data_IF_351085394710
#
_entry.id   IF_351085394710
#
_cell.length_a   1.000
_cell.length_b   1.000
_cell.length_c   1.000
_cell.angle_alpha   90.00
_cell.angle_beta   90.00
_cell.angle_gamma   90.00
#
_symmetry.space_group_name_H-M   'P 1'
#
loop_
_entity.id
_entity.type
_entity.pdbx_description
1 polymer ?
#
# COMPACT_ATOMS: atom_id res chain seq x y z
N UNK A 1 17.55 -5.04 20.50
CA UNK A 1 16.67 -3.67 20.70
C UNK A 1 15.57 -4.03 19.92
N UNK A 2 14.20 -4.05 20.39
CA UNK A 2 12.39 -4.12 19.47
C UNK A 2 12.58 -3.15 18.48
N UNK A 3 12.50 -3.70 17.17
CA UNK A 3 12.36 -2.65 15.95
C UNK A 3 10.80 -2.24 15.97
N UNK A 4 10.45 -0.93 16.01
CA UNK A 4 9.27 -0.36 15.83
C UNK A 4 9.02 0.12 14.73
N UNK A 5 7.49 -0.63 14.14
CA UNK A 5 6.61 -0.57 12.93
C UNK A 5 6.07 0.93 13.48
N UNK A 6 5.58 1.38 11.94
CA UNK A 6 5.09 2.48 11.50
C UNK A 6 3.91 2.50 10.59
N UNK A 7 2.72 2.44 10.98
CA UNK A 7 1.71 1.91 9.66
C UNK A 7 1.44 3.63 9.16
N UNK A 8 1.54 3.71 8.07
CA UNK A 8 0.79 5.17 7.10
C UNK A 8 -0.57 4.81 6.32
N UNK A 9 -0.89 5.17 6.46
CA UNK A 9 -2.44 5.10 5.56
C UNK A 9 -2.74 6.62 4.94
N UNK A 10 -2.64 6.29 3.89
CA UNK A 10 -3.24 7.54 2.72
C UNK A 10 -4.32 7.23 2.54
N UNK A 11 -5.56 8.59 2.68
CA UNK A 11 -6.51 8.78 2.69
C UNK A 11 -7.54 9.45 1.82
N UNK A 12 -8.41 9.61 1.07
CA UNK A 12 -9.33 10.27 0.25
C UNK A 12 -11.09 9.92 0.45
N UNK A 13 -11.36 10.27 0.93
CA UNK A 13 -12.92 10.01 1.57
C UNK A 13 -12.98 8.36 1.53
N UNK A 14 -12.76 8.12 2.98
CA UNK A 14 -12.62 6.38 3.38
C UNK A 14 -13.64 6.57 4.26
N UNK A 15 -14.10 7.64 4.52
CA UNK A 15 -15.17 7.41 5.57
C UNK A 15 -16.00 6.55 6.19
N UNK A 16 -16.36 5.14 5.31
CA UNK A 16 -16.95 3.87 5.08
C UNK A 16 -16.52 3.14 5.90
N UNK A 17 -14.49 3.32 5.63
CA UNK A 17 -13.82 1.76 5.69
C UNK A 17 -13.02 2.37 7.23
N UNK A 18 -12.16 3.52 6.92
CA UNK A 18 -11.61 3.97 7.47
C UNK A 18 -11.44 3.62 9.17
N UNK A 19 -12.71 3.90 10.12
CA UNK A 19 -12.96 3.53 11.74
C UNK A 19 -12.79 1.77 11.68
N UNK A 20 -13.57 1.27 11.11
CA UNK A 20 -12.84 -0.40 10.81
C UNK A 20 -11.91 -0.84 10.89
N UNK A 21 -11.06 -0.36 9.92
CA UNK A 21 -9.73 -0.66 9.76
C UNK A 21 -8.44 -0.11 10.75
N UNK A 22 -9.06 1.08 11.22
CA UNK A 22 -8.26 1.93 12.54
C UNK A 22 -8.28 1.28 14.23
N UNK A 23 -9.96 0.43 14.24
CA UNK A 23 -10.35 -0.27 15.14
C UNK A 23 -9.29 -1.55 15.25
N UNK A 24 -9.47 -2.22 14.00
CA UNK A 24 -8.61 -3.76 13.85
C UNK A 24 -6.91 -3.54 13.96
N UNK A 25 -6.81 -1.82 14.32
CA UNK A 25 -4.99 -1.59 14.41
C UNK A 25 -4.71 -1.75 15.95
N UNK A 26 -5.98 -1.36 17.24
CA UNK A 26 -5.83 -1.36 18.29
C UNK A 26 -4.93 -2.10 19.26
N UNK A 27 -5.06 -3.21 18.58
CA UNK A 27 -4.50 -4.64 20.00
C UNK A 27 -2.81 -4.59 19.95
N UNK A 28 -2.29 -3.95 18.39
CA UNK A 28 -0.76 -3.80 17.93
C UNK A 28 -0.46 -2.89 18.41
N UNK A 29 -1.49 -1.55 18.02
CA UNK A 29 -0.66 0.12 18.80
C UNK A 29 -0.38 0.19 19.94
N UNK A 30 -1.07 -0.98 20.75
CA UNK A 30 -0.87 -0.93 22.39
C UNK A 30 -0.09 -1.88 22.51
N UNK A 31 0.74 -3.16 21.51
CA UNK A 31 1.77 -3.08 21.33
C UNK A 31 3.48 -1.96 20.87
N UNK A 32 2.55 -1.00 20.36
CA UNK A 32 3.76 -0.46 20.36
C UNK A 32 3.81 0.02 18.55
N UNK A 33 2.87 -0.48 17.51
CA UNK A 33 2.60 -0.05 16.76
C UNK A 33 1.96 1.30 16.69
N UNK A 34 2.98 2.41 15.86
CA UNK A 34 2.59 4.02 15.35
C UNK A 34 1.65 3.86 14.38
N UNK A 35 0.22 4.64 14.44
CA UNK A 35 -0.66 4.96 13.16
C UNK A 35 -0.74 5.94 12.76
N UNK A 36 -0.40 5.98 11.78
CA UNK A 36 -0.31 7.32 11.16
C UNK A 36 -1.20 7.75 9.85
N UNK A 37 -2.16 8.29 10.02
CA UNK A 37 -3.68 8.36 8.65
C UNK A 37 -2.83 9.93 8.18
N UNK A 38 -2.46 9.49 7.00
CA UNK A 38 -2.39 10.74 5.91
C UNK A 38 -3.74 11.07 5.25
N UNK A 39 -4.12 12.80 4.84
CA UNK A 39 -5.22 12.70 4.01
C UNK A 39 -4.61 13.84 3.27
N UNK A 40 -5.67 13.66 2.05
CA UNK A 40 -5.56 13.98 0.72
C UNK A 40 -6.50 14.72 0.77
N UNK A 41 -7.35 15.72 1.48
CA UNK A 41 -7.85 16.80 1.66
C UNK A 41 -9.99 16.10 1.44
N UNK A 42 -10.02 15.02 2.32
CA UNK A 42 -11.19 14.83 2.28
C UNK A 42 -12.54 15.09 2.86
N UNK A 43 -13.41 15.55 1.54
CA UNK A 43 -14.84 15.76 2.52
C UNK A 43 -15.97 15.34 3.00
N UNK A 44 -15.61 13.97 3.40
CA UNK A 44 -16.63 13.30 4.21
C UNK A 44 -16.85 12.97 5.54
N UNK A 45 -15.36 13.59 6.36
CA UNK A 45 -15.46 13.32 7.17
C UNK A 45 -14.52 12.15 7.52
N UNK A 46 -13.83 11.94 7.44
CA UNK A 46 -12.52 10.44 7.15
C UNK A 46 -11.42 11.29 8.34
N UNK A 47 -11.00 11.88 8.29
CA UNK A 47 -10.35 12.50 9.05
C UNK A 47 -10.93 12.51 10.64
N UNK A 48 -11.80 13.24 10.91
CA UNK A 48 -12.81 13.28 12.40
C UNK A 48 -13.14 11.84 13.03
N UNK A 49 -13.41 10.60 11.75
CA UNK A 49 -13.40 9.20 12.06
C UNK A 49 -12.01 8.74 12.57
N UNK A 50 -11.32 9.23 12.75
CA UNK A 50 -9.43 8.74 12.52
C UNK A 50 -9.54 9.13 14.24
N UNK A 51 -9.56 10.10 14.54
CA UNK A 51 -9.68 10.84 16.06
C UNK A 51 -9.68 10.20 16.99
N UNK A 52 -8.67 9.84 17.74
CA UNK A 52 -8.24 9.27 19.19
C UNK A 52 -8.34 7.39 18.88
N UNK A 53 -8.07 7.15 17.09
CA UNK A 53 -8.05 5.71 16.44
C UNK A 53 -6.35 5.44 15.94
N UNK A 54 -6.40 7.25 15.32
CA UNK A 54 -4.65 6.98 15.31
C UNK A 54 -3.31 7.93 16.35
N UNK A 55 -1.94 7.75 15.57
CA UNK A 55 -1.35 8.42 16.60
C UNK A 55 -1.17 9.91 16.50
N UNK A 56 -1.22 9.74 14.78
CA UNK A 56 -1.16 11.23 13.72
C UNK A 56 -2.09 10.84 13.12
N UNK A 57 -2.96 11.96 12.57
CA UNK A 57 -3.17 12.65 11.60
C UNK A 57 -3.04 13.96 10.70
N UNK A 58 -2.81 13.77 9.44
CA UNK A 58 -2.04 14.93 8.54
C UNK A 58 -3.39 14.88 7.43
N UNK A 59 -2.96 16.29 6.87
CA UNK A 59 -2.88 16.80 5.89
C UNK A 59 -1.80 16.89 5.19
N UNK A 60 -2.22 16.37 3.72
CA UNK A 60 -1.18 16.32 2.61
C UNK A 60 -1.78 16.81 1.59
N UNK A 61 -0.85 17.22 0.42
CA UNK A 61 -1.17 17.25 -0.54
C UNK A 61 -1.65 16.26 -1.66
N UNK A 62 -2.64 16.12 -2.27
CA UNK A 62 -3.72 14.84 -2.82
C UNK A 62 -2.47 14.15 -4.13
N UNK A 63 -2.55 13.10 -3.46
CA UNK A 63 -1.80 11.73 -4.42
C UNK A 63 -0.87 10.70 -3.15
N UNK A 64 -1.20 9.78 -3.75
CA UNK A 64 -0.92 8.73 -2.80
C UNK A 64 0.96 8.66 -2.03
N UNK A 65 1.27 8.73 -3.14
CA UNK A 65 2.99 8.92 -2.93
C UNK A 65 3.24 10.22 -2.24
N UNK A 66 2.48 11.41 -2.21
CA UNK A 66 2.34 12.73 -1.50
C UNK A 66 2.33 12.37 0.15
N UNK A 67 1.42 11.33 0.44
CA UNK A 67 0.80 11.31 1.48
C UNK A 67 1.11 10.17 2.04
N UNK A 68 1.76 9.41 1.56
CA UNK A 68 2.97 8.27 2.07
C UNK A 68 4.41 9.11 2.53
N UNK A 69 4.76 9.50 1.29
CA UNK A 69 6.14 10.21 2.30
C UNK A 69 5.80 11.54 3.15
N UNK A 70 4.48 12.15 3.21
CA UNK A 70 4.76 12.66 4.57
C UNK A 70 4.09 11.94 5.66
N UNK A 71 3.50 11.03 5.72
CA UNK A 71 3.75 9.96 6.68
C UNK A 71 5.14 9.50 6.93
N UNK A 72 5.93 9.10 5.98
CA UNK A 72 6.90 8.56 6.61
C UNK A 72 7.87 9.55 6.73
N UNK A 73 7.72 10.69 6.49
CA UNK A 73 8.42 12.00 7.22
C UNK A 73 8.63 12.15 8.94
N UNK A 74 7.43 12.16 9.63
CA UNK A 74 7.08 12.16 10.76
C UNK A 74 7.59 10.94 11.54
N UNK A 75 7.03 9.64 11.18
CA UNK A 75 7.01 8.47 11.81
C UNK A 75 8.36 8.01 12.49
N UNK A 76 8.42 8.10 13.47
CA UNK A 76 9.38 7.63 14.53
C UNK A 76 9.82 5.92 14.20
N UNK A 77 9.48 5.33 13.66
CA UNK A 77 9.65 3.97 13.44
C UNK A 77 10.75 3.49 12.97
N UNK A 78 11.40 2.32 13.17
CA UNK A 78 12.65 1.53 12.58
C UNK A 78 12.06 1.07 11.10
N UNK A 79 10.88 0.80 10.61
CA UNK A 79 9.79 0.31 9.66
C UNK A 79 8.88 0.77 9.17
N UNK A 80 8.66 0.89 7.99
CA UNK A 80 7.72 1.49 7.22
C UNK A 80 6.36 0.96 6.48
N UNK A 81 5.48 0.58 6.99
CA UNK A 81 4.66 -0.20 6.98
C UNK A 81 3.25 0.81 6.16
N UNK A 82 3.50 0.86 4.84
CA UNK A 82 2.32 1.34 3.64
C UNK A 82 0.78 1.09 3.51
N UNK A 83 0.02 0.98 3.93
CA UNK A 83 -1.48 0.41 4.00
C UNK A 83 -2.38 0.79 3.61
N UNK A 84 -3.48 0.53 2.54
CA UNK A 84 -4.66 1.08 1.70
C UNK A 84 -5.41 1.23 2.72
N UNK A 85 -6.50 2.09 2.48
CA UNK A 85 -7.62 1.98 3.71
C UNK A 85 -8.71 1.32 3.63
N UNK A 86 -8.41 0.53 2.45
CA UNK A 86 -9.71 -0.70 2.02
C UNK A 86 -9.13 -1.85 2.16
N UNK A 87 -7.51 -2.09 2.32
CA UNK A 87 -7.29 -2.81 3.00
C UNK A 87 -7.21 -3.47 4.74
N UNK A 88 -7.25 -5.09 4.80
CA UNK A 88 -7.58 -5.64 5.91
C UNK A 88 -6.40 -6.38 6.45
N UNK A 89 -5.80 -6.65 7.38
CA UNK A 89 -4.31 -7.06 7.85
C UNK A 89 -5.19 -8.62 8.65
N UNK A 90 -4.47 -9.67 8.03
CA UNK A 90 -4.52 -11.00 9.24
C UNK A 90 -3.89 -11.01 10.22
N UNK A 91 -4.85 -11.74 11.37
CA UNK A 91 -3.97 -12.36 12.43
C UNK A 91 -2.29 -12.21 12.58
N UNK A 92 -1.45 -11.73 13.43
CA UNK A 92 -0.52 -11.84 13.37
C UNK A 92 0.60 -11.14 12.37
N UNK A 93 0.23 -10.83 11.00
CA UNK A 93 0.92 -9.96 10.48
C UNK A 93 2.62 -8.85 10.55
N UNK A 94 1.88 -8.63 11.56
CA UNK A 94 3.28 -7.31 12.84
C UNK A 94 3.92 -8.55 13.01
N UNK A 95 3.71 -9.45 13.67
CA UNK A 95 4.78 -10.38 14.25
C UNK A 95 5.50 -11.25 13.11
N UNK A 96 4.90 -11.74 11.99
CA UNK A 96 5.64 -12.16 10.68
C UNK A 96 6.10 -11.39 9.66
N UNK A 97 6.06 -10.13 9.86
CA UNK A 97 6.68 -9.35 8.96
C UNK A 97 8.21 -8.88 10.00
N UNK A 98 8.13 -8.55 11.24
CA UNK A 98 9.04 -8.83 11.95
C UNK A 98 10.05 -9.74 12.03
N UNK A 99 9.81 -10.99 12.32
CA UNK A 99 10.16 -12.06 11.78
C UNK A 99 10.59 -12.99 10.94
N UNK A 100 10.05 -12.24 9.55
CA UNK A 100 10.60 -12.06 8.00
C UNK A 100 11.55 -11.47 7.75
N UNK A 101 11.80 -9.80 8.27
CA UNK A 101 12.56 -9.38 7.84
C UNK A 101 14.00 -9.85 8.55
N UNK A 102 14.11 -9.83 10.01
CA UNK A 102 15.25 -10.04 10.57
C UNK A 102 15.40 -11.61 10.05
N UNK A 103 15.27 -12.41 9.44
CA UNK A 103 15.50 -13.94 9.25
C UNK A 103 16.03 -13.40 7.72
N UNK A 104 15.40 -13.14 7.17
CA UNK A 104 15.89 -12.90 5.35
C UNK A 104 16.73 -12.00 5.49
N UNK A 105 17.50 -11.46 5.92
CA UNK A 105 18.61 -10.19 5.13
C UNK A 105 18.35 -9.60 4.07
N UNK A 106 16.85 -9.20 4.12
CA UNK A 106 16.09 -8.46 3.47
C UNK A 106 15.58 -6.82 3.28
N UNK A 107 15.82 -5.74 3.09
CA UNK A 107 15.62 -4.68 3.40
C UNK A 107 13.84 -4.14 3.41
N UNK A 108 13.22 -4.77 2.49
CA UNK A 108 11.86 -4.71 2.71
C UNK A 108 10.95 -5.75 2.06
N UNK A 109 9.82 -6.11 1.90
CA UNK A 109 8.87 -7.05 1.31
C UNK A 109 7.34 -6.48 1.44
N UNK A 110 6.68 -7.46 0.87
CA UNK A 110 5.31 -7.52 1.07
C UNK A 110 4.21 -8.49 1.29
N UNK A 111 3.40 -8.38 1.45
CA UNK A 111 1.57 -9.49 1.24
C UNK A 111 1.13 -10.05 0.68
N UNK A 112 1.23 -11.39 0.20
CA UNK A 112 0.04 -11.71 -0.97
C UNK A 112 -0.92 -11.07 -0.67
N UNK A 113 -1.96 -10.31 -1.64
CA UNK A 113 -3.41 -10.28 -1.68
C UNK A 113 -4.28 -10.82 -1.95
N UNK A 114 -5.37 -10.74 -1.57
CA UNK A 114 -6.91 -10.98 -1.94
C UNK A 114 -7.70 -9.96 -1.88
N UNK A 115 -8.80 -10.64 -2.89
CA UNK A 115 -9.30 -9.60 -3.48
C UNK A 115 -11.09 -9.92 -3.29
N UNK A 116 -11.34 -9.43 -2.23
CA UNK A 116 -13.02 -9.22 -1.66
C UNK A 116 -14.05 -8.61 -3.44
N UNK A 117 -14.55 -9.55 -3.25
CA UNK A 117 -15.88 -8.94 -4.75
C UNK A 117 -16.53 -10.67 -4.96
N UNK A 118 -17.60 -10.55 -5.87
CA UNK A 118 -18.28 -11.29 -6.26
C UNK A 118 -18.12 -12.09 -7.52
N UNK A 119 -17.08 -11.25 -8.30
CA UNK A 119 -16.71 -12.14 -9.58
C UNK A 119 -15.53 -13.10 -9.01
N UNK A 120 -16.06 -14.17 -9.43
CA UNK A 120 -14.88 -15.35 -9.27
C UNK A 120 -13.46 -14.45 -10.24
N UNK A 121 -13.40 -14.22 -11.24
CA UNK A 121 -12.02 -13.61 -11.37
C UNK A 121 -11.02 -12.81 -10.90
N UNK A 122 -11.76 -12.48 -9.40
CA UNK A 122 -10.65 -11.59 -8.67
C UNK A 122 -9.81 -12.19 -8.22
N UNK A 123 -10.40 -13.36 -7.78
CA UNK A 123 -9.32 -14.47 -7.35
C UNK A 123 -7.92 -14.92 -8.34
N UNK A 124 -8.34 -14.62 -9.42
CA UNK A 124 -7.58 -15.20 -10.69
C UNK A 124 -6.44 -13.90 -10.22
N UNK A 125 -7.22 -12.72 -10.84
CA UNK A 125 -6.19 -11.74 -10.63
C UNK A 125 -5.14 -11.62 -9.35
N UNK A 126 -5.62 -11.52 -8.29
CA UNK A 126 -5.07 -11.57 -6.99
C UNK A 126 -3.83 -12.80 -6.98
N UNK A 127 -4.10 -14.09 -7.75
CA UNK A 127 -2.94 -15.47 -8.15
C UNK A 127 -1.98 -14.72 -8.82
N UNK A 128 -2.78 -13.89 -9.74
CA UNK A 128 -1.90 -13.33 -10.65
C UNK A 128 -0.69 -12.17 -10.39
N UNK A 129 -1.48 -11.48 -9.57
CA UNK A 129 -0.76 -10.61 -8.84
C UNK A 129 0.52 -11.20 -7.74
N UNK A 130 0.08 -11.77 -7.04
CA UNK A 130 1.51 -12.71 -6.24
C UNK A 130 1.93 -13.24 -6.99
N UNK A 131 2.02 -13.85 -8.15
CA UNK A 131 2.87 -15.21 -8.65
C UNK A 131 3.49 -14.01 -9.43
N UNK A 132 3.00 -13.01 -9.75
CA UNK A 132 4.25 -11.91 -11.03
C UNK A 132 4.58 -11.38 -9.75
N UNK A 133 4.68 -11.29 -8.37
CA UNK A 133 5.51 -9.99 -7.80
C UNK A 133 6.79 -10.97 -7.45
N UNK A 134 6.40 -12.45 -6.86
CA UNK A 134 7.81 -13.19 -6.80
C UNK A 134 8.73 -13.07 -7.56
N UNK A 135 7.82 -13.61 -9.13
CA UNK A 135 8.77 -13.42 -10.12
C UNK A 135 9.69 -12.69 -10.71
N UNK A 136 8.91 -11.21 -10.75
CA UNK A 136 9.95 -9.84 -10.74
C UNK A 136 10.28 -9.12 -9.34
N UNK A 137 9.78 -9.64 -8.44
CA UNK A 137 10.26 -8.74 -7.26
C UNK A 137 9.64 -7.15 -7.35
N UNK A 138 8.40 -6.56 -8.10
CA UNK A 138 7.78 -5.60 -8.14
C UNK A 138 6.32 -6.03 -7.18
N UNK A 139 6.24 -5.50 -6.14
CA UNK A 139 4.87 -5.38 -5.50
C UNK A 139 3.95 -4.05 -5.62
N UNK A 140 2.77 -4.13 -5.93
CA UNK A 140 2.33 -3.15 -5.77
C UNK A 140 1.62 -2.28 -4.45
N UNK A 141 0.89 -1.31 -4.16
CA UNK A 141 0.16 -0.82 -2.69
C UNK A 141 -0.60 -1.86 -2.37
N UNK A 142 -1.52 -2.52 -2.71
CA UNK A 142 -2.37 -3.49 -2.54
C UNK A 142 -2.22 -4.87 -1.73
N UNK A 143 -0.50 -4.76 -1.58
CA UNK A 143 -0.16 -5.96 -1.48
C UNK A 143 0.73 -5.16 0.13
N UNK A 144 0.48 -4.20 0.52
CA UNK A 144 1.17 -3.55 1.77
C UNK A 144 2.24 -3.63 2.26
N UNK A 145 3.16 -3.25 1.22
CA UNK A 145 4.64 -2.89 1.01
C UNK A 145 5.15 -2.31 2.33
N UNK A 146 6.05 -3.31 2.67
CA UNK A 146 6.74 -2.70 3.90
C UNK A 146 8.32 -2.46 3.95
N UNK A 147 8.74 -1.91 4.59
CA UNK A 147 10.44 -1.37 4.02
C UNK A 147 11.27 -0.45 5.22
N UNK A 148 12.39 -0.85 5.62
CA UNK A 148 13.17 -0.49 6.51
C UNK A 148 13.32 1.24 5.97
N UNK A 149 13.23 1.89 7.15
CA UNK A 149 13.61 3.11 6.83
C UNK A 149 14.77 4.08 6.09
N UNK A 150 15.59 3.31 6.75
CA UNK A 150 16.82 3.46 6.13
C UNK A 150 16.85 3.27 4.18
N UNK A 151 16.10 2.23 4.34
CA UNK A 151 16.54 1.55 2.55
C UNK A 151 15.52 2.68 2.12
N UNK A 152 13.92 2.60 2.61
CA UNK A 152 13.24 3.57 1.71
C UNK A 152 13.62 5.13 1.37
N UNK A 153 14.29 6.05 2.81
CA UNK A 153 15.63 6.78 2.27
C UNK A 153 16.25 6.74 1.15
N UNK A 154 16.81 5.63 1.41
CA UNK A 154 18.23 5.35 0.64
C UNK A 154 17.90 5.37 -1.31
N UNK A 155 16.86 4.93 -1.69
CA UNK A 155 15.77 4.95 -3.16
C UNK A 155 15.58 6.48 -3.25
N UNK A 156 14.98 7.18 -2.41
CA UNK A 156 14.68 8.23 -2.88
C UNK A 156 12.99 8.41 -2.04
N UNK A 157 12.66 7.70 -1.26
CA UNK A 157 11.30 7.64 -1.09
C UNK A 157 10.87 7.18 -2.28
N UNK A 158 8.90 7.61 -2.44
CA UNK A 158 8.37 7.64 -3.16
C UNK A 158 8.63 8.52 -4.18
N UNK A 159 8.18 8.28 -5.59
CA UNK A 159 8.53 9.47 -6.07
C UNK A 159 7.19 10.28 -6.46
N UNK A 160 7.73 11.40 -6.94
CA UNK A 160 6.25 12.13 -6.86
C UNK A 160 5.61 12.07 -8.21
N UNK A 161 4.72 11.02 -8.55
CA UNK A 161 4.43 10.69 -9.93
C UNK A 161 2.58 10.47 -9.20
N UNK A 162 1.55 10.62 -9.79
CA UNK A 162 0.25 10.76 -9.31
C UNK A 162 -0.23 8.94 -9.86
N UNK A 163 0.20 8.28 -10.95
CA UNK A 163 0.11 6.72 -10.46
C UNK A 163 1.57 5.89 -11.20
N UNK A 164 1.71 5.06 -10.91
CA UNK A 164 2.96 3.57 -10.51
C UNK A 164 3.92 3.94 -9.62
N UNK A 165 3.79 4.92 -8.83
CA UNK A 165 4.83 5.56 -7.39
C UNK A 165 4.99 4.16 -6.82
N UNK A 166 4.21 2.80 -6.44
CA UNK A 166 4.45 1.46 -6.31
C UNK A 166 5.34 0.73 -7.15
N UNK A 167 5.33 1.09 -8.22
CA UNK A 167 5.87 -0.11 -8.88
C UNK A 167 7.17 0.54 -9.05
N UNK A 168 7.73 2.05 -9.29
CA UNK A 168 8.85 2.52 -9.29
C UNK A 168 9.50 2.21 -8.31
N UNK A 169 9.12 2.48 -6.86
CA UNK A 169 9.77 2.32 -5.62
C UNK A 169 10.16 0.94 -5.21
N UNK A 170 9.21 0.09 -5.94
CA UNK A 170 9.63 -1.65 -5.77
C UNK A 170 10.57 -1.75 -6.72
N UNK A 171 10.87 -0.96 -8.21
CA UNK A 171 11.71 -1.41 -8.77
C UNK A 171 13.04 -0.73 -7.92
N UNK A 172 13.09 0.46 -7.61
CA UNK A 172 14.28 0.98 -6.56
C UNK A 172 14.79 -0.12 -5.45
N UNK A 173 14.13 -0.65 -5.20
CA UNK A 173 14.11 -0.90 -3.52
C UNK A 173 14.72 -2.30 -4.26
N UNK A 174 14.76 -2.92 -5.26
CA UNK A 174 14.84 -4.26 -5.73
C UNK A 174 16.11 -4.39 -6.41
N UNK A 175 16.70 -3.19 -6.37
CA UNK A 175 17.97 -2.91 -6.47
C UNK A 175 19.19 -2.62 -5.59
N UNK A 176 18.64 -3.12 -4.45
CA UNK A 176 19.16 -3.16 -2.80
C UNK A 176 19.14 -4.47 -2.75
N UNK A 177 17.73 -5.28 -2.61
CA UNK A 177 17.37 -6.36 -2.26
C UNK A 177 16.51 -7.42 -3.07
N UNK A 178 16.11 -8.46 -3.49
CA UNK A 178 15.04 -9.12 -3.63
C UNK A 178 13.68 -8.38 -2.91
N UNK A 179 12.49 -8.74 -2.75
CA UNK A 179 11.49 -8.19 -2.04
C UNK A 179 11.16 -9.95 -0.52
N UNK A 180 10.68 -9.71 0.34
CA UNK A 180 10.23 -10.51 1.20
C UNK A 180 8.75 -10.60 0.95
N UNK A 181 8.69 -12.01 0.51
CA UNK A 181 6.83 -11.86 0.20
C UNK A 181 6.18 -13.14 1.21
N UNK A 182 5.58 -12.41 1.74
CA UNK A 182 4.90 -13.40 3.05
C UNK A 182 3.87 -14.13 2.27
N UNK A 183 3.44 -14.86 2.54
CA UNK A 183 2.07 -15.66 1.88
C UNK A 183 1.07 -15.25 2.85
N UNK A 184 0.93 -14.55 3.83
CA UNK A 184 -0.23 -14.26 4.61
C UNK A 184 -0.95 -13.24 3.79
N UNK A 185 -2.15 -13.24 3.25
CA UNK A 185 -3.33 -12.48 2.32
C UNK A 185 -3.47 -11.51 3.41
N UNK A 186 -2.95 -9.82 2.87
CA UNK A 186 -3.82 -8.93 3.00
C UNK A 186 -5.29 -9.06 2.28
N UNK A 187 -6.20 -8.45 2.42
CA UNK A 187 -7.66 -8.69 2.25
C UNK A 187 -7.98 -6.80 1.55
N UNK A 188 -7.99 -7.15 0.03
CA UNK A 188 -8.23 -5.36 -0.61
C UNK A 188 -9.68 -5.28 -1.30
N UNK A 189 -10.63 -4.30 -1.40
CA UNK A 189 -11.37 -3.84 -1.85
C UNK A 189 -11.67 -4.08 -3.21
N UNK A 190 -12.51 -5.52 -3.51
CA UNK A 190 -13.00 -5.22 -5.39
C UNK A 190 -13.76 -4.54 -6.02
N UNK A 191 -14.21 -3.47 -5.11
CA UNK A 191 -15.42 -2.68 -5.10
C UNK A 191 -15.43 -1.74 -6.39
N UNK A 192 -14.05 -1.31 -6.92
CA UNK A 192 -13.69 -0.95 -8.13
C UNK A 192 -13.78 -1.37 -9.21
N UNK A 193 -13.34 -3.13 -9.30
CA UNK A 193 -13.89 -3.87 -9.81
C UNK A 193 -15.20 -4.51 -10.48
N UNK A 194 -15.76 -4.50 -9.16
CA UNK A 194 -17.44 -4.93 -9.75
C UNK A 194 -17.83 -3.31 -10.29
N UNK A 195 -17.47 -1.77 -9.67
CA UNK A 195 -18.19 -1.21 -10.64
C UNK A 195 -17.56 -0.74 -12.40
N UNK A 196 -16.46 -0.71 -12.50
CA UNK A 196 -16.27 -0.67 -13.74
C UNK A 196 -16.27 -1.65 -14.24
N UNK A 197 -16.25 -3.10 -14.03
CA UNK A 197 -16.32 -4.01 -14.87
C UNK A 197 -15.05 -5.11 -14.63
N UNK A 198 -14.96 -6.26 -14.33
CA UNK A 198 -13.48 -7.15 -14.04
C UNK A 198 -12.73 -6.80 -15.36
N UNK A 199 -13.80 -7.49 -16.74
CA UNK A 199 -12.68 -7.52 -17.85
C UNK A 199 -11.90 -6.25 -17.86
N UNK A 200 -12.58 -5.13 -18.28
CA UNK A 200 -12.43 -3.74 -18.80
C UNK A 200 -11.26 -3.57 -17.42
N UNK A 201 -11.24 -3.87 -16.62
CA UNK A 201 -10.34 -3.07 -15.58
C UNK A 201 -8.93 -3.98 -15.59
N UNK A 202 -8.93 -5.10 -15.55
CA UNK A 202 -7.88 -6.27 -16.66
C UNK A 202 -7.08 -5.48 -17.72
N UNK A 203 -7.69 -5.04 -18.21
CA UNK A 203 -7.05 -4.36 -20.11
C UNK A 203 -6.55 -3.73 -19.16
N UNK A 204 -6.77 -2.46 -18.56
CA UNK A 204 -6.90 -1.30 -18.59
C UNK A 204 -5.50 -1.56 -18.11
N UNK A 205 -5.25 -2.06 -16.80
CA UNK A 205 -4.06 -1.81 -15.90
C UNK A 205 -3.18 -2.75 -16.70
N UNK A 206 -3.51 -3.93 -17.42
CA UNK A 206 -2.40 -4.43 -18.26
C UNK A 206 -1.68 -3.11 -19.35
N UNK A 207 -2.86 -2.47 -19.81
CA UNK A 207 -2.66 -1.68 -21.16
C UNK A 207 -1.71 -0.28 -19.96
N UNK A 208 -2.19 0.24 -18.97
CA UNK A 208 -1.39 1.28 -18.32
C UNK A 208 0.02 0.63 -17.75
N UNK A 209 0.14 -0.55 -17.50
CA UNK A 209 1.67 -1.02 -16.83
C UNK A 209 2.65 -1.18 -18.23
N UNK A 210 2.01 -1.87 -19.45
CA UNK A 210 2.82 -1.86 -20.69
C UNK A 210 2.85 -0.56 -21.35
N UNK A 211 2.47 0.58 -21.08
CA UNK A 211 2.64 2.06 -21.69
C UNK A 211 3.71 2.30 -20.32
N UNK A 212 3.32 2.22 -19.61
CA UNK A 212 4.42 2.86 -18.43
C UNK A 212 6.14 2.04 -18.94
N UNK A 213 6.12 0.68 -19.00
CA UNK A 213 6.93 -0.24 -19.50
C UNK A 213 7.96 0.64 -20.61
N UNK A 214 6.95 0.98 -21.48
CA UNK A 214 7.44 1.71 -22.85
C UNK A 214 8.16 3.33 -22.15
N UNK A 215 8.32 3.31 -21.30
CA UNK A 215 8.50 5.12 -21.43
C UNK A 215 7.00 5.97 -21.22
N UNK A 216 5.79 5.91 -21.46
CA UNK A 216 5.07 6.46 -21.40
C UNK A 216 5.20 7.17 -20.03
N UNK A 217 5.07 8.89 -19.86
CA UNK A 217 5.13 9.17 -18.43
C UNK A 217 4.13 9.29 -17.77
N UNK A 218 4.09 8.90 -16.05
CA UNK A 218 2.97 8.81 -15.24
C UNK A 218 1.78 9.89 -15.10
N UNK A 219 1.82 10.85 -16.16
CA UNK A 219 0.50 11.95 -15.67
C UNK A 219 0.50 11.57 -16.77
N UNK A 220 0.35 11.75 -18.44
CA UNK A 220 0.17 11.23 -19.11
C UNK A 220 -0.79 9.39 -19.07
N UNK A 221 -0.04 8.64 -18.12
CA UNK A 221 -0.79 7.53 -18.05
C UNK A 221 -2.28 7.67 -16.68
N UNK A 222 -1.66 8.77 -15.85
CA UNK A 222 -3.06 9.35 -14.92
C UNK A 222 -4.35 9.71 -15.66
N UNK A 223 -4.06 10.57 -16.72
CA UNK A 223 -5.22 11.08 -17.61
C UNK A 223 -5.81 9.70 -17.80
N UNK A 224 -5.34 8.88 -18.91
CA UNK A 224 -6.12 7.94 -19.27
C UNK A 224 -6.67 7.04 -18.19
N UNK A 225 -6.11 7.06 -16.82
CA UNK A 225 -6.82 6.44 -15.61
C UNK A 225 -7.84 6.74 -15.09
N UNK A 226 -7.60 8.16 -15.29
CA UNK A 226 -8.93 9.26 -14.73
C UNK A 226 -10.11 8.92 -15.73
N UNK A 227 -10.21 9.50 -17.19
CA UNK A 227 -10.78 8.92 -18.50
C UNK A 227 -11.71 7.65 -18.25
N UNK A 228 -11.07 6.75 -17.51
CA UNK A 228 -11.60 5.27 -17.91
C UNK A 228 -12.39 5.07 -16.35
N UNK A 229 -12.59 6.15 -15.58
CA UNK A 229 -13.34 6.00 -14.39
C UNK A 229 -14.63 6.23 -14.34
#
# INVERSE_FOLDING_TARGET
>A
MTQRIAVIIPTLNEAEGIRSLLKSLQSWRWQGLEVIVVDGGSGDGTPDLSAGLADHILVAPLGRANQMNAGARIAKADILWFLHADTRLPTGSMFELLCGLRGAGKVWGRFDVEITGRHWMLNVVAFCMNLRSRWTGIATGDQAIFVYREAFSSVGCFPAQPLMEDIELSTRLHQLSRPLCLRSRVTTSGRRWERHGVWRTIGLMWWLRWQYWRGVSAETLAKHYREAE
#
